data_IF_218034737664
#
_entry.id   IF_218034737664
#
_cell.length_a   1.000
_cell.length_b   1.000
_cell.length_c   1.000
_cell.angle_alpha   90.00
_cell.angle_beta   90.00
_cell.angle_gamma   90.00
#
_symmetry.space_group_name_H-M   'P 1'
#
loop_
_entity.id
_entity.type
_entity.pdbx_description
1 polymer ?
#
# COMPACT_ATOMS: atom_id res chain seq x y z
N UNK A 1 -4.38 11.79 15.38
CA UNK A 1 -4.82 10.68 15.67
C UNK A 1 -4.38 9.92 17.17
N UNK A 2 -2.79 10.06 17.62
CA UNK A 2 -2.66 10.28 19.14
C UNK A 2 -2.74 8.25 19.17
N UNK A 3 -2.37 7.67 18.32
CA UNK A 3 -1.69 6.29 18.84
C UNK A 3 -0.04 5.95 18.83
N UNK A 4 0.19 6.88 17.99
CA UNK A 4 1.99 6.81 18.37
C UNK A 4 2.18 6.87 20.41
N UNK A 5 1.26 8.00 21.02
CA UNK A 5 1.70 8.03 22.24
C UNK A 5 1.29 7.16 23.19
N UNK A 6 0.00 6.01 22.30
CA UNK A 6 -1.02 5.63 23.14
C UNK A 6 -0.20 3.75 22.64
N UNK A 7 0.80 3.69 22.10
CA UNK A 7 1.14 2.35 21.08
C UNK A 7 2.85 2.85 20.87
N UNK A 8 3.13 2.43 22.02
CA UNK A 8 4.63 2.37 22.58
C UNK A 8 5.90 1.65 21.76
N UNK A 9 5.34 0.75 21.27
CA UNK A 9 6.13 -0.31 20.11
C UNK A 9 5.56 0.14 19.32
N UNK A 10 5.27 0.61 18.11
CA UNK A 10 5.45 1.26 17.11
C UNK A 10 5.84 2.35 16.79
N UNK A 11 6.92 2.63 15.64
CA UNK A 11 7.54 3.23 15.06
C UNK A 11 6.19 4.74 14.99
N UNK A 12 6.77 6.18 15.61
CA UNK A 12 6.24 7.41 14.65
C UNK A 12 6.96 7.78 13.52
N UNK A 13 6.39 7.59 12.39
CA UNK A 13 6.80 7.97 10.94
C UNK A 13 6.04 8.53 11.08
N UNK A 14 5.53 10.08 11.63
CA UNK A 14 4.48 10.98 10.69
C UNK A 14 5.03 12.06 9.69
N UNK A 15 6.26 12.44 10.28
CA UNK A 15 7.15 13.43 9.19
C UNK A 15 7.56 12.52 7.63
N UNK A 16 8.28 11.39 7.99
CA UNK A 16 8.27 10.31 7.37
C UNK A 16 7.46 9.82 5.89
N UNK A 17 6.20 9.64 6.70
CA UNK A 17 5.05 9.77 6.13
C UNK A 17 4.66 10.87 4.81
N UNK A 18 4.43 11.74 5.54
CA UNK A 18 3.83 13.08 5.44
C UNK A 18 4.85 13.44 4.13
N UNK A 19 6.46 13.46 4.04
CA UNK A 19 7.32 13.48 2.93
C UNK A 19 7.06 12.71 1.94
N UNK A 20 6.81 11.04 2.06
CA UNK A 20 6.34 10.65 0.66
C UNK A 20 4.96 10.87 0.35
N UNK A 21 4.35 11.29 1.18
CA UNK A 21 2.75 11.87 0.29
C UNK A 21 3.33 13.20 -0.12
N UNK A 22 4.01 14.35 0.36
CA UNK A 22 4.67 15.25 -0.44
C UNK A 22 5.62 15.26 -2.27
N UNK A 23 6.03 14.01 -1.96
CA UNK A 23 6.95 13.37 -3.37
C UNK A 23 5.96 12.30 -3.83
N UNK A 24 4.92 11.81 -3.38
CA UNK A 24 4.04 11.22 -4.20
C UNK A 24 2.95 12.56 -4.78
N UNK A 25 2.40 13.07 -4.12
CA UNK A 25 1.29 14.48 -4.56
C UNK A 25 1.59 15.95 -4.60
N UNK A 26 2.37 16.43 -5.52
CA UNK A 26 3.69 17.24 -5.17
C UNK A 26 2.98 18.78 -5.47
N UNK A 27 1.64 18.20 -6.33
CA UNK A 27 0.97 19.43 -6.53
C UNK A 27 0.25 19.98 -5.47
N UNK A 28 0.39 22.04 -5.24
CA UNK A 28 0.29 22.43 -4.12
C UNK A 28 -1.91 21.93 -3.87
N UNK A 29 -2.38 22.07 -4.83
CA UNK A 29 -4.11 22.43 -4.55
C UNK A 29 -4.29 20.62 -4.05
N UNK A 30 -3.75 19.53 -3.95
CA UNK A 30 -4.30 18.25 -3.32
C UNK A 30 -3.54 18.49 -1.85
N UNK A 31 -3.58 19.68 -1.06
CA UNK A 31 -3.72 19.51 0.25
C UNK A 31 -4.34 18.68 1.46
N UNK A 32 -5.74 18.50 0.59
CA UNK A 32 -6.55 17.49 1.50
C UNK A 32 -6.28 16.08 0.78
N UNK A 33 -6.07 15.85 -0.15
CA UNK A 33 -5.14 14.36 -0.89
C UNK A 33 -3.70 14.30 0.06
N UNK A 34 -3.04 14.84 0.12
CA UNK A 34 -1.89 14.63 1.20
C UNK A 34 -2.00 14.51 2.98
N UNK A 35 -2.86 15.47 3.30
CA UNK A 35 -3.19 15.20 4.38
C UNK A 35 -4.04 13.73 4.84
N UNK A 36 -4.72 13.43 4.03
CA UNK A 36 -5.54 12.13 4.51
C UNK A 36 -4.39 10.79 4.00
N UNK A 37 -3.57 10.93 2.80
CA UNK A 37 -2.71 10.23 2.63
C UNK A 37 -1.63 9.86 3.32
N UNK A 38 -1.24 11.24 4.46
CA UNK A 38 -0.14 10.54 5.46
C UNK A 38 -1.10 10.21 6.55
N UNK A 39 -2.39 10.03 6.83
CA UNK A 39 -3.18 9.11 7.93
C UNK A 39 -2.90 8.10 7.42
N UNK A 40 -2.88 7.67 6.11
CA UNK A 40 -3.34 6.32 5.87
C UNK A 40 -1.97 5.45 5.51
N UNK A 41 -0.80 6.37 5.48
CA UNK A 41 0.69 6.09 5.41
C UNK A 41 1.00 5.58 7.14
N UNK A 42 0.63 6.26 7.51
CA UNK A 42 0.77 6.27 8.74
C UNK A 42 -0.10 4.80 9.46
N UNK A 43 -1.06 4.74 8.88
CA UNK A 43 -1.66 3.39 9.74
C UNK A 43 -1.29 2.16 8.53
N UNK A 44 -0.56 2.20 7.95
CA UNK A 44 0.25 1.50 7.16
C UNK A 44 1.57 1.26 8.38
N UNK A 45 2.01 1.95 8.23
CA UNK A 45 3.42 1.77 9.22
C UNK A 45 2.99 1.17 10.69
N UNK A 46 2.12 1.58 11.41
CA UNK A 46 1.59 0.94 12.66
C UNK A 46 0.88 -0.04 12.77
N UNK A 47 0.23 -0.68 11.23
CA UNK A 47 -0.06 -2.06 11.18
C UNK A 47 1.17 -2.97 11.09
N UNK A 48 2.06 -2.48 10.00
CA UNK A 48 3.30 -3.22 10.00
C UNK A 48 4.12 -3.46 11.54
N UNK A 49 3.94 -2.54 12.17
CA UNK A 49 4.58 -3.02 13.85
C UNK A 49 3.99 -3.39 13.87
N UNK A 50 2.90 -3.90 14.26
CA UNK A 50 1.67 -4.52 14.96
C UNK A 50 1.86 -6.30 14.11
N UNK A 51 2.15 -6.16 12.88
CA UNK A 51 2.18 -7.48 12.15
C UNK A 51 3.52 -8.20 12.40
N UNK A 52 4.85 -7.31 12.40
CA UNK A 52 6.07 -8.22 12.15
C UNK A 52 6.92 -7.67 13.57
N UNK A 53 6.09 -7.09 14.63
CA UNK A 53 6.94 -7.08 15.98
C UNK A 53 5.99 -7.49 16.95
N UNK A 54 4.71 -7.04 16.91
CA UNK A 54 4.39 -7.14 18.71
C UNK A 54 3.35 -7.99 18.40
N UNK A 55 2.49 -8.27 17.36
CA UNK A 55 1.19 -9.37 17.75
C UNK A 55 1.46 -10.63 17.76
N UNK A 56 0.99 -11.50 18.92
CA UNK A 56 1.26 -12.97 18.35
C UNK A 56 0.22 -13.81 17.12
N UNK A 57 0.49 -14.80 17.16
CA UNK A 57 -0.48 -14.95 15.57
C UNK A 57 -1.89 -15.38 15.74
N UNK A 58 -2.84 -15.68 17.19
CA UNK A 58 -3.87 -15.74 17.31
C UNK A 58 -4.11 -14.49 17.18
N UNK A 59 -3.69 -13.68 17.72
CA UNK A 59 -3.53 -11.84 17.80
C UNK A 59 -3.84 -11.77 16.44
N UNK A 60 -3.13 -11.70 15.31
CA UNK A 60 -2.86 -11.25 13.84
C UNK A 60 -3.92 -11.74 12.98
N UNK A 61 -4.27 -13.12 13.50
CA UNK A 61 -5.47 -13.75 12.55
C UNK A 61 -6.72 -13.13 12.98
N UNK A 62 -6.44 -12.84 14.69
CA UNK A 62 -8.05 -11.74 14.72
C UNK A 62 -8.26 -10.73 14.03
N UNK A 63 -7.27 -10.24 14.31
CA UNK A 63 -7.60 -8.51 13.78
C UNK A 63 -7.08 -8.87 12.23
N UNK A 64 -6.91 -9.73 11.49
CA UNK A 64 -6.98 -9.67 9.97
C UNK A 64 -8.79 -10.38 9.65
N UNK A 65 -9.06 -11.10 9.98
CA UNK A 65 -10.87 -11.28 10.20
C UNK A 65 -11.49 -10.05 10.73
N UNK A 66 -11.65 -9.20 11.22
CA UNK A 66 -12.30 -7.82 12.06
C UNK A 66 -12.11 -7.63 10.91
N UNK A 67 -10.83 -6.78 10.06
CA UNK A 67 -10.10 -5.97 9.28
C UNK A 67 -11.09 -6.68 7.30
N UNK A 68 -11.10 -7.78 7.46
CA UNK A 68 -11.59 -8.29 6.22
C UNK A 68 -13.04 -7.93 6.50
N UNK A 69 -13.60 -8.70 7.78
CA UNK A 69 -15.11 -8.07 7.76
C UNK A 69 -15.70 -6.88 8.27
N UNK A 70 -14.75 -6.14 8.64
CA UNK A 70 -15.05 -4.49 8.58
C UNK A 70 -16.45 -4.90 9.50
N UNK A 71 -16.57 -5.18 10.71
CA UNK A 71 -17.49 -4.97 11.62
C UNK A 71 -16.98 -4.89 13.47
N UNK A 72 -17.51 -3.71 13.32
CA UNK A 72 -17.92 -3.28 15.27
C UNK A 72 -17.40 -4.50 16.19
N UNK A 73 -18.82 -5.12 15.83
CA UNK A 73 -19.22 -6.14 16.73
C UNK A 73 -17.82 -7.67 17.09
N UNK A 74 -16.97 -7.86 16.49
CA UNK A 74 -16.22 -8.31 16.67
C UNK A 74 -14.91 -8.11 17.13
N UNK A 75 -14.57 -6.92 17.77
CA UNK A 75 -13.94 -5.98 18.43
C UNK A 75 -14.04 -6.42 19.45
N UNK A 76 -15.02 -6.51 20.21
CA UNK A 76 -14.74 -6.70 21.73
C UNK A 76 -14.10 -7.52 23.03
N UNK A 77 -13.14 -8.69 21.68
CA UNK A 77 -12.22 -9.30 21.96
C UNK A 77 -10.79 -9.25 21.72
N UNK A 78 -10.55 -8.56 21.21
CA UNK A 78 -9.29 -8.10 21.25
C UNK A 78 -8.58 -7.39 21.91
N UNK A 79 -7.00 -7.18 21.98
CA UNK A 79 -6.66 -6.81 23.01
C UNK A 79 -6.52 -5.26 23.04
N UNK A 80 -6.55 -4.34 23.73
CA UNK A 80 -7.05 -2.98 23.25
C UNK A 80 -6.11 -2.43 22.49
N UNK A 81 -4.90 -2.66 22.30
CA UNK A 81 -3.89 -2.18 21.33
C UNK A 81 -4.45 -2.26 19.40
N UNK A 82 -4.94 -3.14 19.62
CA UNK A 82 -5.67 -3.67 18.24
C UNK A 82 -6.95 -2.94 18.14
N UNK A 83 -7.64 -2.75 19.15
CA UNK A 83 -9.20 -2.41 19.21
C UNK A 83 -8.87 -0.57 19.33
N UNK A 84 -7.87 -0.47 19.72
CA UNK A 84 -7.72 0.90 19.44
C UNK A 84 -7.13 1.44 18.13
N UNK A 85 -6.51 0.24 17.46
CA UNK A 85 -5.70 0.69 15.96
C UNK A 85 -6.95 0.55 15.19
N UNK A 86 -8.03 -0.64 14.77
CA UNK A 86 -8.66 -0.78 14.44
C UNK A 86 -9.81 0.34 14.46
N UNK A 87 -10.34 0.73 15.57
CA UNK A 87 -11.18 2.29 15.52
C UNK A 87 -10.40 3.02 14.98
N UNK A 88 -9.69 3.61 15.19
CA UNK A 88 -8.97 4.44 14.20
C UNK A 88 -9.16 4.83 13.16
N UNK A 89 -8.62 3.33 12.44
CA UNK A 89 -8.40 3.03 11.17
C UNK A 89 -9.46 3.35 10.02
N UNK A 90 -10.52 2.37 10.94
CA UNK A 90 -12.09 1.86 10.15
C UNK A 90 -12.77 3.46 10.51
N UNK A 91 -12.63 4.59 11.60
CA UNK A 91 -13.23 5.28 11.35
C UNK A 91 -12.53 6.40 10.18
N UNK A 92 -11.50 6.40 10.05
CA UNK A 92 -10.86 7.34 8.65
C UNK A 92 -10.82 7.04 7.37
N UNK A 93 -10.96 5.47 7.42
CA UNK A 93 -11.62 4.96 5.85
C UNK A 93 -12.92 5.51 5.81
N UNK A 94 -14.02 5.19 6.52
CA UNK A 94 -15.05 5.64 6.71
C UNK A 94 -15.54 6.76 6.59
N UNK A 95 -14.72 7.88 7.35
CA UNK A 95 -14.97 9.39 7.11
C UNK A 95 -14.62 9.58 5.56
N UNK A 96 -13.13 9.25 5.23
CA UNK A 96 -12.90 9.57 3.72
C UNK A 96 -14.18 8.87 2.96
N UNK A 97 -14.49 7.41 2.95
CA UNK A 97 -16.15 7.33 1.94
C UNK A 97 -17.13 8.37 2.35
N UNK A 98 -17.44 8.28 3.31
CA UNK A 98 -18.70 9.62 3.78
C UNK A 98 -18.39 10.80 2.90
N UNK A 99 -16.81 11.47 2.68
CA UNK A 99 -16.85 12.87 2.52
C UNK A 99 -17.02 12.98 0.60
N UNK A 100 -16.21 11.74 0.07
CA UNK A 100 -16.08 11.40 -0.95
C UNK A 100 -17.93 11.36 -1.63
N UNK A 101 -18.84 10.32 -0.56
CA UNK A 101 -20.42 10.25 -1.26
C UNK A 101 -20.85 11.70 -0.89
N UNK A 102 -20.75 12.16 -0.10
CA UNK A 102 -21.55 13.63 0.11
C UNK A 102 -21.16 14.54 -1.09
N UNK A 103 -19.98 14.85 -1.51
CA UNK A 103 -19.09 15.80 -2.15
C UNK A 103 -19.19 15.30 -3.40
N UNK A 104 -19.17 14.02 -3.56
CA UNK A 104 -19.28 13.47 -5.26
C UNK A 104 -20.36 12.23 -5.78
N UNK A 105 -21.20 12.30 -4.74
CA UNK A 105 -22.31 11.27 -4.79
C UNK A 105 -21.71 9.72 -4.96
N UNK A 106 -20.31 9.03 -5.14
CA UNK A 106 -19.96 7.88 -4.65
C UNK A 106 -19.55 7.35 -3.54
N UNK A 107 -20.69 6.02 -3.59
CA UNK A 107 -19.76 5.26 -2.69
C UNK A 107 -18.30 4.07 -2.62
N UNK A 108 -17.17 4.98 -2.50
CA UNK A 108 -15.98 4.70 -2.63
C UNK A 108 -15.60 3.27 -1.34
N UNK A 109 -16.40 3.31 -0.79
CA UNK A 109 -16.29 2.73 0.72
C UNK A 109 -16.06 0.80 0.12
N UNK A 110 -16.78 0.23 -0.92
CA UNK A 110 -16.00 -0.97 -1.46
C UNK A 110 -14.65 -0.68 -2.20
N UNK A 111 -14.48 -0.39 -3.00
CA UNK A 111 -12.98 -0.35 -3.30
C UNK A 111 -11.75 0.04 -2.06
N UNK A 112 -12.17 0.84 -0.98
CA UNK A 112 -11.25 0.51 -0.02
C UNK A 112 -11.14 -0.29 0.86
N UNK A 113 -12.07 -0.84 0.83
CA UNK A 113 -12.11 -2.23 1.63
C UNK A 113 -11.42 -3.22 0.74
N UNK A 114 -11.62 -3.19 -0.31
CA UNK A 114 -10.95 -4.02 -1.23
C UNK A 114 -9.65 -4.26 -0.97
N UNK A 115 -9.17 -3.15 -1.29
CA UNK A 115 -7.31 -3.08 -1.20
C UNK A 115 -6.69 -3.41 -0.17
N UNK A 116 -7.59 -2.81 0.84
CA UNK A 116 -7.27 -3.10 2.64
C UNK A 116 -7.26 -4.87 2.85
N UNK A 117 -8.43 -4.99 1.98
CA UNK A 117 -8.40 -6.95 2.41
C UNK A 117 -7.39 -7.80 1.63
N UNK A 118 -6.44 -7.11 0.74
CA UNK A 118 -5.65 -7.88 -0.21
C UNK A 118 -4.17 -7.51 0.11
N UNK A 119 -4.08 -5.91 0.83
CA UNK A 119 -2.65 -6.16 2.02
C UNK A 119 -2.85 -7.17 2.82
N UNK A 120 -1.91 -8.58 2.21
CA UNK A 120 -1.95 -9.37 2.96
C UNK A 120 -0.78 -9.58 4.02
N UNK A 121 -1.29 -9.53 5.01
CA UNK A 121 0.01 -9.39 6.29
C UNK A 121 0.14 -10.96 7.02
N UNK A 122 -0.50 -11.54 6.18
CA UNK A 122 -0.25 -12.70 6.86
C UNK A 122 1.51 -13.28 6.96
N UNK A 123 2.03 -13.46 8.14
CA UNK A 123 3.22 -13.80 8.04
C UNK A 123 3.11 -15.81 8.05
N UNK A 124 3.53 -15.68 6.79
CA UNK A 124 3.74 -17.16 6.26
C UNK A 124 5.29 -17.84 7.01
N UNK A 125 4.96 -19.01 7.54
CA UNK A 125 6.38 -19.68 7.86
C UNK A 125 7.33 -20.56 6.45
N UNK A 126 6.30 -20.17 5.65
CA UNK A 126 6.80 -21.02 4.01
C UNK A 126 8.03 -20.26 3.22
N UNK A 127 9.08 -20.86 2.81
CA UNK A 127 9.83 -20.29 1.94
C UNK A 127 9.26 -19.86 0.67
N UNK A 128 8.83 -18.70 -0.27
CA UNK A 128 7.89 -18.74 -1.33
C UNK A 128 9.39 -18.91 -2.69
N UNK A 129 8.50 -19.30 -2.98
CA UNK A 129 9.33 -19.61 -5.19
C UNK A 129 9.46 -17.58 -5.27
N UNK A 130 10.23 -17.56 -5.88
CA UNK A 130 11.00 -16.21 -6.52
C UNK A 130 9.23 -15.66 -7.28
N UNK A 131 8.48 -16.77 -8.12
CA UNK A 131 7.04 -16.01 -8.70
C UNK A 131 6.17 -15.85 -7.77
N UNK A 132 5.93 -16.88 -6.61
CA UNK A 132 5.28 -16.74 -5.30
C UNK A 132 5.56 -15.23 -4.45
N UNK A 133 6.36 -14.69 -4.53
CA UNK A 133 7.05 -13.81 -3.68
C UNK A 133 6.90 -12.77 -4.91
N UNK A 134 6.64 -12.40 -5.84
CA UNK A 134 6.71 -11.47 -6.47
C UNK A 134 5.07 -11.05 -6.68
N UNK A 135 4.03 -11.97 -6.30
CA UNK A 135 2.45 -11.60 -6.54
C UNK A 135 2.33 -11.05 -5.55
N UNK A 136 3.19 -11.63 -3.92
CA UNK A 136 2.60 -11.22 -2.89
C UNK A 136 3.31 -9.48 -2.40
N UNK A 137 4.58 -9.43 -2.64
CA UNK A 137 5.49 -8.52 -2.47
C UNK A 137 4.79 -7.02 -2.93
N UNK A 138 3.91 -6.97 -4.36
CA UNK A 138 3.33 -5.45 -4.29
C UNK A 138 1.92 -5.62 -3.86
N UNK A 139 1.66 -6.44 -2.91
CA UNK A 139 0.21 -6.40 -2.04
C UNK A 139 1.06 -5.85 -0.45
N UNK A 140 1.81 -6.04 -0.72
CA UNK A 140 2.26 -6.05 1.05
C UNK A 140 2.97 -4.55 0.97
N UNK A 141 3.59 -4.36 0.26
CA UNK A 141 4.16 -2.61 0.06
C UNK A 141 3.30 -1.69 0.32
N UNK A 142 2.24 -1.86 0.32
CA UNK A 142 0.57 -0.67 0.33
C UNK A 142 0.86 0.40 -1.13
N UNK A 143 1.18 0.26 -1.62
CA UNK A 143 1.72 0.57 -3.24
C UNK A 143 0.66 0.71 -3.66
N UNK A 144 -0.35 -0.38 -4.13
CA UNK A 144 -1.87 -0.10 -4.58
C UNK A 144 -3.10 0.54 -3.84
N UNK A 145 -2.69 0.50 -2.19
CA UNK A 145 -3.10 1.06 -1.36
C UNK A 145 -2.98 2.49 -1.30
N UNK A 146 -1.95 3.28 -1.63
CA UNK A 146 -1.51 4.40 -1.91
C UNK A 146 -2.16 4.99 -2.66
N UNK A 147 -2.06 4.39 -4.21
CA UNK A 147 -2.62 4.80 -5.72
C UNK A 147 -4.45 4.66 -5.43
N UNK A 148 -4.78 4.05 -4.82
CA UNK A 148 -6.29 3.82 -5.21
C UNK A 148 -6.91 4.82 -4.62
N UNK A 149 -6.33 5.27 -2.91
CA UNK A 149 -6.37 6.27 -2.24
C UNK A 149 -6.07 7.78 -3.01
N UNK A 150 -5.32 7.88 -3.38
CA UNK A 150 -5.01 9.01 -4.28
C UNK A 150 -5.86 8.78 -5.63
N UNK A 151 -6.56 8.45 -6.02
CA UNK A 151 -7.25 8.05 -7.15
C UNK A 151 -8.47 9.03 -7.06
N UNK A 152 -9.00 8.69 -5.53
CA UNK A 152 -10.97 9.17 -5.10
C UNK A 152 -10.30 10.57 -4.54
N UNK A 153 -9.13 11.04 -4.08
CA UNK A 153 -8.92 12.07 -3.45
C UNK A 153 -8.18 13.07 -4.22
N UNK A 154 -7.96 12.71 -5.62
CA UNK A 154 -7.36 14.12 -6.17
C UNK A 154 -8.98 14.73 -7.01
N UNK A 155 -9.78 14.11 -6.30
CA UNK A 155 -11.43 14.61 -7.21
C UNK A 155 -11.22 14.89 -8.56
N UNK A 156 -10.59 13.89 -9.61
CA UNK A 156 -11.18 13.64 -11.02
C UNK A 156 -12.88 13.01 -11.24
N UNK A 157 -12.87 13.52 -12.37
CA UNK A 157 -14.57 13.02 -12.63
C UNK A 157 -14.14 11.09 -12.49
N UNK A 158 -14.97 10.52 -11.92
CA UNK A 158 -14.77 9.30 -11.27
C UNK A 158 -15.52 8.60 -12.23
N UNK A 159 -14.76 7.60 -13.76
CA UNK A 159 -15.14 6.82 -14.72
C UNK A 159 -15.72 5.87 -14.62
N UNK A 160 -16.57 4.69 -15.06
CA UNK A 160 -16.53 3.17 -14.98
C UNK A 160 -15.63 2.29 -15.28
N UNK A 161 -14.93 3.19 -16.08
CA UNK A 161 -13.64 2.11 -17.10
C UNK A 161 -12.26 2.40 -15.91
N UNK A 162 -12.44 3.58 -15.46
CA UNK A 162 -11.60 3.69 -14.33
C UNK A 162 -11.62 2.94 -12.80
N UNK A 163 -12.70 2.81 -12.71
CA UNK A 163 -12.99 1.89 -11.50
C UNK A 163 -13.24 0.30 -11.85
N UNK A 164 -13.22 0.09 -13.10
CA UNK A 164 -12.70 -1.43 -13.16
C UNK A 164 -11.66 -1.50 -13.41
N UNK A 165 -11.00 -0.79 -13.85
CA UNK A 165 -9.44 -0.69 -13.76
C UNK A 165 -9.07 -0.65 -12.68
N UNK A 166 -9.12 -0.13 -11.54
CA UNK A 166 -8.48 -0.10 -10.04
C UNK A 166 -9.16 -1.55 -9.69
N UNK A 167 -10.14 -2.07 -10.07
CA UNK A 167 -10.68 -3.04 -9.70
C UNK A 167 -10.51 -4.34 -9.95
N UNK A 168 -9.72 -4.28 -11.36
CA UNK A 168 -8.58 -5.50 -11.76
C UNK A 168 -7.20 -5.02 -11.96
N UNK A 169 -6.49 -4.26 -11.08
CA UNK A 169 -5.05 -3.59 -10.65
C UNK A 169 -4.41 -3.84 -12.23
N UNK A 170 -4.95 -2.67 -13.20
CA UNK A 170 -4.43 -2.12 -14.47
C UNK A 170 -3.02 -1.81 -14.23
N UNK A 171 -1.82 -2.27 -14.59
CA UNK A 171 -0.93 -1.55 -14.78
C UNK A 171 -0.36 -0.54 -14.14
N UNK A 172 -0.71 0.50 -14.41
CA UNK A 172 -0.49 1.68 -13.15
C UNK A 172 -0.30 1.14 -11.78
N UNK A 173 -1.44 0.38 -11.65
CA UNK A 173 -0.94 0.29 -9.82
C UNK A 173 0.16 -0.84 -9.41
N UNK A 174 0.07 -2.05 -10.50
CA UNK A 174 0.80 -3.20 -9.99
C UNK A 174 2.01 -2.45 -10.51
N UNK A 175 2.54 -2.05 -11.20
CA UNK A 175 3.89 -1.56 -11.82
C UNK A 175 4.64 -1.02 -10.44
N UNK A 176 3.95 -0.14 -9.54
CA UNK A 176 4.64 1.01 -8.63
C UNK A 176 5.42 0.12 -7.46
N UNK A 177 5.35 -1.40 -6.81
CA UNK A 177 5.65 -2.56 -6.45
C UNK A 177 7.08 -2.88 -5.64
N UNK A 178 7.77 -1.48 -6.15
CA UNK A 178 9.17 -1.70 -6.17
C UNK A 178 10.13 -1.58 -4.97
N UNK A 179 9.39 -0.92 -4.14
CA UNK A 179 9.83 -1.02 -2.44
C UNK A 179 10.16 -2.29 -1.63
N UNK A 180 9.55 -3.15 -2.22
CA UNK A 180 9.92 -4.92 -1.62
C UNK A 180 11.19 -5.51 -1.70
N UNK A 181 11.84 -4.95 -3.31
CA UNK A 181 12.64 -5.37 -4.05
C UNK A 181 14.39 -5.11 -3.15
N UNK A 182 14.21 -3.70 -2.66
CA UNK A 182 15.25 -3.26 -2.03
C UNK A 182 15.34 -3.00 -0.76
N UNK A 183 14.38 -3.82 0.16
CA UNK A 183 14.35 -4.06 1.98
C UNK A 183 14.67 -5.44 1.91
N UNK A 184 16.27 -5.44 2.09
CA UNK A 184 16.75 -6.62 2.88
C UNK A 184 16.24 -7.17 3.93
N UNK A 185 15.41 -7.72 4.09
CA UNK A 185 14.86 -8.69 5.24
C UNK A 185 14.37 -10.24 4.44
N UNK A 186 14.05 -10.88 5.54
CA UNK A 186 14.62 -12.46 5.20
C UNK A 186 14.00 -13.06 4.40
N UNK A 187 13.31 -12.90 3.52
CA UNK A 187 12.75 -13.29 1.87
C UNK A 187 13.19 -12.15 1.17
N UNK A 188 14.19 -11.19 1.01
CA UNK A 188 14.19 -10.50 -0.32
C UNK A 188 13.87 -10.96 -1.53
N UNK A 189 13.63 -10.44 -2.65
CA UNK A 189 13.58 -10.86 -3.99
C UNK A 189 14.52 -11.58 -4.59
N UNK A 190 15.89 -10.86 -3.94
CA UNK A 190 17.40 -11.47 -4.41
C UNK A 190 17.11 -12.79 -3.87
N UNK A 191 16.87 -12.91 -2.18
CA UNK A 191 17.53 -14.23 -1.83
C UNK A 191 16.48 -15.21 -2.28
N UNK A 192 14.97 -14.91 -2.46
CA UNK A 192 14.16 -15.75 -3.02
C UNK A 192 14.13 -16.99 -4.46
N UNK A 193 15.10 -15.38 -5.34
CA UNK A 193 15.98 -15.57 -6.81
C UNK A 193 16.96 -16.55 -6.32
N UNK A 194 18.07 -16.29 -5.47
CA UNK A 194 19.12 -16.89 -5.60
C UNK A 194 18.63 -18.58 -5.02
N UNK A 195 17.67 -18.43 -4.15
CA UNK A 195 17.78 -20.26 -3.50
C UNK A 195 16.98 -20.66 -4.67
N UNK A 196 16.19 -20.37 -5.04
CA UNK A 196 15.11 -20.79 -6.58
C UNK A 196 16.65 -21.55 -7.84
N UNK A 197 17.29 -20.40 -8.47
CA UNK A 197 18.11 -20.72 -9.15
C UNK A 197 19.44 -21.22 -9.26
N UNK A 198 20.16 -20.97 -7.52
CA UNK A 198 21.18 -21.28 -7.38
C UNK A 198 22.76 -20.04 -8.03
N UNK A 199 21.91 -19.04 -8.39
CA UNK A 199 22.90 -18.06 -9.04
C UNK A 199 23.47 -16.82 -7.42
N UNK A 200 24.60 -16.46 -8.14
CA UNK A 200 25.02 -15.80 -7.40
C UNK A 200 24.56 -14.40 -7.21
N UNK A 201 24.23 -13.66 -5.86
CA UNK A 201 23.91 -12.32 -5.70
C UNK A 201 23.88 -11.19 -6.58
N UNK A 202 25.12 -10.85 -7.03
CA UNK A 202 25.35 -10.32 -8.41
C UNK A 202 24.17 -10.32 -9.64
N UNK A 203 24.33 -11.91 -9.91
CA UNK A 203 22.99 -12.10 -10.82
C UNK A 203 21.96 -11.62 -10.57
N UNK A 204 21.80 -12.58 -9.43
CA UNK A 204 20.04 -11.79 -9.08
C UNK A 204 19.74 -9.90 -8.75
N UNK A 205 21.08 -9.84 -8.31
CA UNK A 205 20.52 -8.00 -8.58
C UNK A 205 20.34 -7.84 -9.82
N UNK A 206 21.04 -8.67 -10.66
CA UNK A 206 20.88 -7.76 -12.33
C UNK A 206 19.76 -8.13 -12.77
N UNK A 207 19.25 -9.73 -12.22
CA UNK A 207 17.93 -9.72 -12.63
C UNK A 207 16.53 -8.73 -12.23
N UNK A 208 16.64 -8.62 -11.09
CA UNK A 208 15.67 -7.14 -10.66
C UNK A 208 15.63 -6.39 -10.98
N UNK A 209 16.94 -5.73 -11.11
CA UNK A 209 16.98 -4.58 -12.21
C UNK A 209 16.70 -4.62 -13.35
N UNK A 210 16.87 -5.77 -14.30
CA UNK A 210 15.66 -5.58 -15.79
C UNK A 210 14.83 -5.92 -15.58
N UNK A 211 13.76 -6.79 -14.22
CA UNK A 211 12.28 -6.54 -13.77
C UNK A 211 12.08 -4.68 -13.80
N UNK A 212 12.86 -4.14 -12.95
CA UNK A 212 12.83 -2.47 -12.57
C UNK A 212 12.56 -1.78 -13.81
N UNK A 213 13.44 -2.15 -14.73
CA UNK A 213 13.56 -1.47 -15.71
C UNK A 213 12.05 -1.76 -16.71
N UNK A 214 11.86 -2.71 -17.18
CA UNK A 214 10.49 -3.98 -18.07
C UNK A 214 9.61 -2.97 -16.94
N UNK A 215 9.34 -2.81 -15.38
CA UNK A 215 8.08 -2.16 -15.10
C UNK A 215 7.69 -0.67 -15.21
N UNK A 216 9.15 -0.14 -15.49
CA UNK A 216 9.14 1.39 -16.02
C UNK A 216 8.67 1.24 -17.24
N UNK A 217 9.10 0.69 -18.11
CA UNK A 217 8.46 0.61 -19.59
C UNK A 217 7.29 0.18 -20.07
N UNK A 218 6.74 -1.05 -18.87
CA UNK A 218 5.20 -0.31 -19.03
C UNK A 218 4.45 0.49 -18.30
N UNK A 219 4.72 1.42 -17.22
CA UNK A 219 4.49 2.58 -16.57
C UNK A 219 4.70 3.76 -17.85
N UNK A 220 5.46 3.82 -18.18
CA UNK A 220 5.70 4.92 -19.39
C UNK A 220 4.95 4.48 -20.33
N UNK A 221 4.54 2.96 -20.55
CA UNK A 221 3.62 2.91 -21.81
C UNK A 221 1.91 3.25 -21.63
N UNK A 222 2.07 3.33 -20.43
CA UNK A 222 0.49 3.82 -19.66
C UNK A 222 0.26 5.74 -20.11
N UNK A 223 1.06 6.33 -19.91
CA UNK A 223 1.41 7.25 -19.78
C UNK A 223 0.88 7.93 -21.20
N UNK A 224 1.50 7.15 -22.31
CA UNK A 224 1.28 7.49 -23.59
C UNK A 224 0.08 6.99 -24.39
N UNK A 225 0.35 5.55 -23.95
CA UNK A 225 -1.48 4.86 -24.71
C UNK A 225 -2.23 5.24 -23.69
N UNK A 226 -3.30 5.42 -24.49
CA UNK A 226 -4.41 5.77 -23.85
C UNK A 226 -5.02 4.89 -22.34
N UNK A 227 -4.57 5.27 -21.44
CA UNK A 227 -5.22 4.77 -19.90
C UNK A 227 -6.32 5.29 -19.42
N UNK A 228 -7.64 4.25 -19.09
CA UNK A 228 -8.30 4.74 -18.17
C UNK A 228 -8.62 5.78 -16.93
N UNK A 229 -7.27 6.08 -16.56
CA UNK A 229 -6.54 7.21 -15.59
C UNK A 229 -6.48 8.70 -16.25
N UNK A 230 -6.67 9.70 -15.77
CA UNK A 230 -6.22 10.73 -16.01
C UNK A 230 -4.41 11.02 -16.17
N UNK A 231 -4.02 11.96 -16.55
CA UNK A 231 -2.68 11.87 -17.10
C UNK A 231 -1.79 12.41 -15.46
N UNK A 232 -2.77 12.60 -14.70
CA UNK A 232 -2.79 13.08 -13.19
C UNK A 232 -2.13 11.69 -12.33
N UNK A 233 -2.98 10.65 -12.38
CA UNK A 233 -3.21 10.15 -11.53
C UNK A 233 -1.75 8.88 -11.59
N UNK A 234 -1.36 8.80 -13.43
CA UNK A 234 -0.19 8.35 -13.62
C UNK A 234 0.62 8.68 -13.05
N UNK A 235 1.00 9.95 -13.27
CA UNK A 235 2.44 10.86 -12.74
C UNK A 235 2.44 10.27 -11.71
N UNK A 236 1.10 10.27 -10.64
CA UNK A 236 1.16 10.10 -9.39
C UNK A 236 1.79 8.50 -9.36
N UNK A 237 1.46 7.68 -9.96
CA UNK A 237 2.19 6.13 -10.10
C UNK A 237 3.98 6.45 -10.23
N UNK A 238 3.89 7.13 -11.47
CA UNK A 238 5.23 7.54 -11.99
C UNK A 238 5.88 7.90 -10.40
N UNK A 239 5.95 8.89 -9.79
CA UNK A 239 5.88 9.45 -8.97
C UNK A 239 6.02 8.57 -7.25
N UNK A 240 5.06 7.87 -7.16
CA UNK A 240 5.75 7.05 -5.99
C UNK A 240 6.65 6.30 -6.59
N UNK A 241 6.76 5.55 -7.79
CA UNK A 241 8.25 4.66 -8.38
C UNK A 241 9.17 5.51 -7.97
N UNK A 242 9.28 6.76 -8.15
CA UNK A 242 10.29 7.24 -7.99
C UNK A 242 11.03 7.91 -6.74
N UNK A 243 9.51 8.01 -5.64
CA UNK A 243 10.49 8.25 -4.75
C UNK A 243 10.88 7.29 -3.85
N UNK A 244 10.45 5.92 -4.00
CA UNK A 244 10.64 4.44 -3.79
C UNK A 244 12.14 4.45 -3.97
N UNK A 245 12.57 4.61 -5.41
CA UNK A 245 13.52 4.16 -5.75
C UNK A 245 15.02 5.30 -5.07
N UNK A 246 14.32 6.17 -4.43
CA UNK A 246 15.11 7.72 -4.12
C UNK A 246 15.10 7.24 -2.58
N UNK A 247 14.17 6.53 -1.78
CA UNK A 247 14.71 6.31 -0.32
C UNK A 247 15.56 4.96 -0.25
N UNK A 248 15.11 4.03 -0.71
CA UNK A 248 15.77 2.62 -0.76
C UNK A 248 16.68 2.27 -1.54
N UNK A 249 17.67 3.16 -2.02
CA UNK A 249 18.85 3.73 -2.87
C UNK A 249 19.94 3.59 -2.19
N UNK A 250 19.66 3.39 -0.34
CA UNK A 250 20.75 3.35 0.82
C UNK A 250 20.93 2.58 1.57
#
# INVERSE_FOLDING_TARGET
MGLASKLNFVRDRLTECFFWTVRVVSQPQFRHCRKVLTKVASFVTIIDDIYDVHGTLDELESFTDVVQRWDLGTVENMPYYMELCFLAFYNSINEMAYETLRDHGQNILPYLRKVVRIANWANSKHIPTFQEYLENAWLSVSGHLCLVHTYFLQRTNITIEALHSLEHYHDVIRCTAKDELERGESASAITCYMNETGCSEAMACQHINDLIEDYWKKLNKCYVDGSPFSKHNIETAINLARISQSIYQH
#
